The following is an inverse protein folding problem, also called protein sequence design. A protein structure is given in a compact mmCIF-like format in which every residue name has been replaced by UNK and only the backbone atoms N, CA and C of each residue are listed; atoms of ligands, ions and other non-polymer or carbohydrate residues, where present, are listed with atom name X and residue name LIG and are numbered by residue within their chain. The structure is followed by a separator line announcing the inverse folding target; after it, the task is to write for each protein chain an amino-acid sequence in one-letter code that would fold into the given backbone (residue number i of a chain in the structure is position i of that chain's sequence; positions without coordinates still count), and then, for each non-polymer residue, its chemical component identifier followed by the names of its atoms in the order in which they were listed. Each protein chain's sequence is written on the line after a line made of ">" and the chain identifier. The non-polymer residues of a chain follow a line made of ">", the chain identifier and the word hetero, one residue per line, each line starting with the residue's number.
data_IF_700605900733
#
_entry.id   IF_700605900733
#
_cell.length_a   1.000
_cell.length_b   1.000
_cell.length_c   1.000
_cell.angle_alpha   90.00
_cell.angle_beta   90.00
_cell.angle_gamma   90.00
#
_symmetry.space_group_name_H-M   'P 1'
#
loop_
_entity.id
_entity.type
_entity.pdbx_description
1 polymer ?
#
# COMPACT_ATOMS: atom_id res chain seq x y z
N UNK A 1 25.01 40.60 -6.31
CA UNK A 1 24.62 39.92 -7.07
C UNK A 1 23.24 39.25 -6.93
N UNK A 2 22.60 39.37 -7.49
CA UNK A 2 21.11 38.12 -7.31
C UNK A 2 21.52 36.84 -7.98
N UNK A 3 21.25 36.19 -7.07
CA UNK A 3 21.27 34.36 -7.27
C UNK A 3 20.92 34.48 -8.66
N UNK A 4 21.48 33.30 -9.45
CA UNK A 4 21.02 32.48 -10.68
C UNK A 4 19.46 32.25 -10.81
N UNK A 5 18.44 32.41 -11.24
CA UNK A 5 17.37 31.56 -11.28
C UNK A 5 17.71 29.73 -11.01
N UNK A 6 16.62 29.66 -10.32
CA UNK A 6 16.46 27.95 -10.53
C UNK A 6 16.27 27.43 -11.90
N UNK A 7 16.90 26.05 -12.23
CA UNK A 7 16.60 25.50 -12.89
C UNK A 7 15.02 25.09 -13.10
N UNK A 8 14.23 25.38 -14.34
CA UNK A 8 12.48 25.09 -14.22
C UNK A 8 12.65 24.33 -14.74
N UNK A 9 11.29 22.91 -14.49
CA UNK A 9 11.53 21.62 -14.81
C UNK A 9 10.41 21.91 -15.87
N UNK A 10 9.58 23.00 -15.52
CA UNK A 10 8.64 23.26 -17.00
C UNK A 10 9.08 24.67 -17.97
N UNK A 11 9.11 23.91 -19.58
CA UNK A 11 9.70 25.39 -20.67
C UNK A 11 8.20 26.32 -20.17
N UNK A 12 8.91 27.22 -19.95
CA UNK A 12 7.72 28.39 -20.08
C UNK A 12 6.89 28.46 -18.90
N UNK A 13 6.89 27.35 -17.23
CA UNK A 13 6.83 27.68 -16.37
C UNK A 13 7.64 28.50 -15.15
N UNK A 14 7.19 29.40 -13.92
CA UNK A 14 7.49 30.14 -12.95
C UNK A 14 8.11 28.94 -11.76
N UNK A 15 7.56 28.26 -11.75
CA UNK A 15 7.61 27.21 -10.74
C UNK A 15 9.15 26.52 -10.71
N UNK A 16 9.78 26.40 -10.05
CA UNK A 16 11.04 25.84 -9.08
C UNK A 16 10.66 24.27 -8.96
N UNK A 17 11.71 23.22 -9.56
CA UNK A 17 11.49 22.05 -8.85
C UNK A 17 11.28 21.70 -7.56
N UNK A 18 11.67 22.68 -6.66
CA UNK A 18 11.64 22.66 -5.35
C UNK A 18 9.95 23.00 -4.81
N UNK A 19 9.35 24.01 -5.55
CA UNK A 19 8.17 24.47 -5.05
C UNK A 19 7.13 23.27 -5.52
N UNK A 20 7.13 22.72 -6.78
CA UNK A 20 6.91 21.64 -7.16
C UNK A 20 6.45 20.08 -6.01
N UNK A 21 7.64 19.45 -5.38
CA UNK A 21 8.13 18.87 -4.21
C UNK A 21 7.09 19.22 -3.28
N UNK A 22 7.63 20.84 -2.69
CA UNK A 22 6.70 20.99 -1.69
C UNK A 22 5.34 21.05 -1.81
N UNK A 23 4.50 21.20 -2.68
CA UNK A 23 3.62 21.22 -3.32
C UNK A 23 2.66 19.71 -3.06
N UNK A 24 3.32 19.18 -3.44
CA UNK A 24 2.96 17.11 -3.82
C UNK A 24 3.06 16.79 -2.62
N UNK A 25 4.36 17.03 -1.91
CA UNK A 25 4.63 16.43 -0.57
C UNK A 25 3.62 16.82 0.69
N UNK A 26 3.29 18.68 0.80
CA UNK A 26 1.97 18.89 1.16
C UNK A 26 0.94 18.30 0.89
N UNK A 27 0.37 17.71 0.05
CA UNK A 27 -0.69 17.26 -0.26
C UNK A 27 -1.16 16.09 0.30
N UNK A 28 0.39 15.78 -0.38
CA UNK A 28 0.11 13.59 -0.44
C UNK A 28 0.34 13.26 1.20
N UNK A 29 1.95 13.69 1.71
CA UNK A 29 2.48 13.58 2.66
C UNK A 29 1.85 14.05 3.65
N UNK A 30 1.80 15.01 4.04
CA UNK A 30 1.02 15.94 4.97
C UNK A 30 -0.47 16.40 4.79
N UNK A 31 -1.04 15.74 3.56
CA UNK A 31 -2.24 15.62 3.62
C UNK A 31 -3.30 17.27 3.76
N UNK A 32 -2.36 17.90 3.19
CA UNK A 32 -3.01 19.79 3.28
C UNK A 32 -3.47 19.80 1.90
N UNK A 33 -4.92 20.53 1.92
CA UNK A 33 -6.16 20.65 0.96
C UNK A 33 -5.00 21.79 0.17
N UNK A 34 -5.75 21.78 -1.08
CA UNK A 34 -4.97 23.01 -1.72
C UNK A 34 -5.39 24.14 -1.78
N UNK A 35 -6.18 24.95 -0.75
CA UNK A 35 -7.15 25.92 -0.55
C UNK A 35 -6.15 26.02 0.51
N UNK A 36 -5.56 25.34 1.44
CA UNK A 36 -5.00 25.87 2.69
C UNK A 36 -3.26 26.24 2.08
N UNK A 37 -2.70 25.76 1.29
CA UNK A 37 -1.82 26.15 0.85
C UNK A 37 -1.92 26.97 0.09
N UNK A 38 -2.67 27.57 -0.73
CA UNK A 38 -2.93 28.98 -1.06
C UNK A 38 -3.26 29.82 0.15
N UNK A 39 -4.18 29.86 0.91
CA UNK A 39 -4.03 30.77 2.27
C UNK A 39 -2.61 30.85 2.74
N UNK A 40 -1.92 29.60 2.93
CA UNK A 40 -0.32 30.17 3.81
C UNK A 40 0.44 30.37 2.42
N UNK A 41 -0.19 30.21 0.83
CA UNK A 41 1.17 31.40 0.26
C UNK A 41 0.56 32.79 0.53
N UNK A 42 0.01 33.12 0.75
CA UNK A 42 -0.39 34.48 0.41
C UNK A 42 0.17 35.23 2.03
N UNK A 43 0.54 33.99 3.08
CA UNK A 43 1.37 34.78 4.33
C UNK A 43 2.80 35.06 4.24
N UNK A 44 3.52 33.69 2.83
CA UNK A 44 4.86 34.05 2.86
C UNK A 44 4.99 35.27 1.80
N UNK A 45 3.90 35.64 1.11
CA UNK A 45 4.05 36.36 0.11
C UNK A 45 4.00 36.42 -1.29
N UNK A 46 3.88 34.80 -1.24
CA UNK A 46 3.22 34.21 -2.73
C UNK A 46 2.38 34.05 -3.12
N UNK A 47 1.42 34.47 -4.08
CA UNK A 47 0.24 34.34 -4.48
C UNK A 47 0.17 32.85 -5.08
N UNK A 48 0.04 31.88 -4.75
CA UNK A 48 -0.25 30.49 -5.46
C UNK A 48 -1.54 30.00 -5.61
N UNK A 49 -2.13 30.40 -6.66
CA UNK A 49 -3.23 29.84 -7.31
C UNK A 49 -3.78 28.64 -6.90
N UNK A 50 -5.07 27.78 -6.32
CA UNK A 50 -5.22 26.58 -6.79
C UNK A 50 -5.05 26.33 -7.93
N UNK A 51 -5.46 26.69 -9.08
CA UNK A 51 -5.19 26.15 -10.01
C UNK A 51 -4.11 26.09 -10.81
N UNK A 52 -2.99 26.89 -10.86
CA UNK A 52 -1.70 26.59 -10.79
C UNK A 52 -0.71 25.44 -9.91
N UNK A 53 -1.32 25.39 -8.62
CA UNK A 53 -1.28 24.10 -7.90
C UNK A 53 -1.94 22.93 -8.46
N UNK A 54 -3.16 22.86 -8.76
CA UNK A 54 -3.57 21.44 -9.61
C UNK A 54 -3.37 21.43 -10.89
N UNK A 55 -2.58 22.60 -11.79
CA UNK A 55 -1.83 21.83 -13.18
C UNK A 55 -0.42 21.56 -12.60
N UNK A 56 0.50 22.24 -11.82
CA UNK A 56 1.62 21.12 -11.31
C UNK A 56 1.45 20.13 -10.93
N UNK A 57 0.32 19.88 -10.29
CA UNK A 57 0.41 18.31 -9.68
C UNK A 57 0.03 17.25 -10.76
N UNK A 58 -0.80 17.59 -11.73
CA UNK A 58 -1.15 17.18 -13.23
C UNK A 58 0.49 16.74 -13.97
N UNK A 59 1.20 18.43 -14.09
CA UNK A 59 2.36 17.56 -14.54
C UNK A 59 3.18 17.02 -14.20
N UNK A 60 3.40 17.15 -12.22
CA UNK A 60 4.49 16.20 -11.63
C UNK A 60 4.15 14.55 -12.08
N UNK A 61 2.81 14.56 -12.23
CA UNK A 61 1.85 13.12 -12.25
C UNK A 61 2.50 12.56 -13.41
N UNK A 62 2.14 13.61 -14.69
CA UNK A 62 2.68 12.73 -15.96
C UNK A 62 3.94 12.33 -15.84
N UNK A 63 4.85 13.42 -15.62
CA UNK A 63 6.40 12.91 -15.52
C UNK A 63 7.13 12.03 -14.55
N UNK A 64 6.28 11.41 -13.60
CA UNK A 64 6.40 10.75 -12.97
C UNK A 64 5.38 8.92 -12.82
N UNK A 65 4.87 9.40 -14.16
CA UNK A 65 3.68 8.06 -14.34
C UNK A 65 4.80 6.81 -15.03
N UNK A 66 6.14 6.74 -15.85
CA UNK A 66 6.87 6.37 -16.28
C UNK A 66 7.21 5.22 -15.08
N UNK A 67 7.70 5.99 -13.93
CA UNK A 67 8.53 4.80 -12.71
C UNK A 67 7.18 4.27 -11.87
N UNK A 68 5.84 4.56 -11.74
CA UNK A 68 4.98 4.19 -11.14
C UNK A 68 4.54 3.06 -12.23
N UNK A 69 4.93 3.07 -13.64
CA UNK A 69 4.05 1.67 -14.23
C UNK A 69 5.02 0.90 -14.04
N UNK A 70 6.58 0.98 -13.78
CA UNK A 70 7.75 0.18 -13.67
C UNK A 70 7.64 -0.57 -12.56
N UNK A 71 7.01 0.32 -11.70
CA UNK A 71 6.41 -0.53 -9.93
C UNK A 71 5.36 -1.17 -10.05
N UNK A 72 4.96 -0.79 -10.77
CA UNK A 72 3.10 -1.73 -10.90
C UNK A 72 4.09 -3.07 -11.21
N UNK A 73 4.67 -3.50 -12.82
CA UNK A 73 5.31 -4.21 -13.48
C UNK A 73 6.13 -4.84 -12.62
N UNK A 74 7.21 -4.28 -11.83
CA UNK A 74 7.71 -4.98 -10.73
C UNK A 74 6.98 -5.71 -9.59
N UNK A 75 6.40 -5.68 -8.98
CA UNK A 75 5.47 -5.70 -8.26
C UNK A 75 4.44 -7.15 -8.89
N UNK A 76 3.94 -7.09 -10.31
CA UNK A 76 3.64 -7.95 -10.57
C UNK A 76 4.14 -9.00 -11.61
N UNK A 77 5.54 -8.76 -11.65
CA UNK A 77 6.37 -9.85 -11.73
C UNK A 77 6.98 -10.47 -10.67
N UNK A 78 6.96 -9.94 -9.40
CA UNK A 78 6.97 -10.63 -8.12
C UNK A 78 6.51 -12.06 -8.00
N UNK A 79 6.45 -12.86 -6.93
CA UNK A 79 5.29 -13.86 -6.44
C UNK A 79 4.80 -13.64 -5.33
N UNK A 80 4.64 -12.24 -4.17
CA UNK A 80 3.91 -12.76 -3.40
C UNK A 80 3.72 -10.97 -3.20
N UNK A 81 1.89 -11.13 -3.53
CA UNK A 81 1.44 -9.77 -3.41
C UNK A 81 0.46 -9.80 -1.74
N UNK A 82 0.43 -8.63 -1.69
CA UNK A 82 -0.75 -7.88 -0.31
C UNK A 82 -1.74 -6.40 -1.54
N UNK A 83 -3.21 -6.89 -1.20
CA UNK A 83 -3.99 -6.30 -1.90
C UNK A 83 -4.97 -5.94 -0.65
N UNK A 84 -5.23 -4.63 -0.97
CA UNK A 84 -6.78 -3.79 -0.26
C UNK A 84 -7.46 -2.68 -0.94
N UNK A 85 -8.41 -2.74 -0.93
CA UNK A 85 -9.06 -1.38 -1.87
C UNK A 85 -9.76 -0.40 -0.28
N UNK A 86 -9.68 1.03 -0.91
CA UNK A 86 -10.35 1.69 -0.07
C UNK A 86 -11.07 3.11 -0.18
N UNK A 87 -12.70 2.79 -0.55
CA UNK A 87 -13.33 3.93 -0.96
C UNK A 87 -12.69 5.40 -0.98
N UNK A 88 -13.14 6.07 -1.87
CA UNK A 88 -12.87 7.43 -2.01
C UNK A 88 -13.89 8.03 -2.76
N UNK A 89 -14.13 9.24 -2.24
CA UNK A 89 -15.15 9.95 -3.10
C UNK A 89 -14.77 10.90 -4.50
N UNK A 90 -15.54 10.80 -5.83
CA UNK A 90 -14.86 11.59 -6.36
C UNK A 90 -16.17 12.48 -6.74
N UNK A 91 -16.17 13.94 -7.81
CA UNK A 91 -16.79 14.36 -8.46
C UNK A 91 -16.79 14.12 -9.76
N UNK A 92 -18.00 13.69 -10.87
CA UNK A 92 -18.17 13.89 -12.11
C UNK A 92 -18.88 14.65 -12.67
N UNK A 93 -18.04 16.08 -13.67
CA UNK A 93 -19.28 16.57 -14.11
C UNK A 93 -19.83 16.43 -15.18
N UNK A 94 -20.08 15.56 -15.76
CA UNK A 94 -20.43 14.72 -16.47
C UNK A 94 -22.08 13.58 -15.98
N UNK A 95 -22.04 13.66 -14.75
CA UNK A 95 -22.44 12.83 -13.67
C UNK A 95 -23.50 13.71 -13.37
N UNK A 96 -25.26 12.95 -13.32
CA UNK A 96 -26.32 13.77 -13.27
C UNK A 96 -26.84 14.14 -11.86
N UNK A 97 -26.62 15.33 -11.30
CA UNK A 97 -27.11 15.09 -9.72
C UNK A 97 -26.00 15.84 -9.40
N UNK A 98 -24.80 15.89 -10.06
CA UNK A 98 -23.33 16.91 -9.26
C UNK A 98 -23.35 16.17 -7.63
N UNK A 99 -23.94 15.12 -7.73
CA UNK A 99 -23.23 14.42 -6.22
C UNK A 99 -21.92 13.65 -6.42
N UNK A 100 -21.42 13.48 -5.20
CA UNK A 100 -20.00 12.58 -4.86
C UNK A 100 -20.28 11.17 -5.50
N UNK A 101 -19.86 10.80 -5.78
CA UNK A 101 -19.33 9.17 -6.62
C UNK A 101 -18.36 8.71 -5.53
N UNK A 102 -19.33 7.11 -5.65
CA UNK A 102 -17.94 6.16 -4.79
C UNK A 102 -16.86 5.78 -6.27
N UNK A 103 -15.56 5.59 -5.86
CA UNK A 103 -14.89 5.32 -6.66
C UNK A 103 -13.61 5.09 -5.48
N UNK A 104 -12.42 3.48 -5.80
CA UNK A 104 -11.66 3.14 -4.76
C UNK A 104 -10.25 3.62 -5.35
N UNK A 105 -9.57 3.75 -4.12
CA UNK A 105 -7.88 2.99 -4.63
C UNK A 105 -7.57 1.87 -4.12
N UNK A 106 -7.41 0.84 -5.41
CA UNK A 106 -6.95 -0.43 -5.17
C UNK A 106 -5.45 -0.15 -4.42
N UNK A 107 -4.52 -0.81 -4.06
CA UNK A 107 -3.29 -0.93 -3.38
C UNK A 107 -2.61 -2.29 -3.51
N UNK A 108 -1.78 -2.12 -4.23
CA UNK A 108 -0.76 -3.64 -4.52
C UNK A 108 0.70 -3.20 -4.00
N UNK A 109 1.55 -4.16 -2.97
CA UNK A 109 2.05 -3.84 -2.64
C UNK A 109 2.80 -5.15 -2.06
N UNK A 110 4.26 -5.23 -1.54
CA UNK A 110 5.02 -6.54 -1.21
C UNK A 110 5.08 -6.28 -0.25
N UNK A 111 5.89 -7.11 1.13
CA UNK A 111 6.49 -6.93 2.20
C UNK A 111 7.40 -6.43 2.14
N UNK A 112 8.03 -5.27 2.73
CA UNK A 112 9.05 -4.14 2.62
C UNK A 112 9.15 -3.62 1.17
N UNK A 113 9.05 -3.95 0.37
CA UNK A 113 8.63 -3.52 -0.81
C UNK A 113 8.25 -2.20 -1.52
N UNK A 114 8.08 -2.03 -2.62
CA UNK A 114 6.84 -0.89 -3.33
C UNK A 114 5.35 -1.14 -2.65
N UNK A 115 5.05 -0.13 -2.67
CA UNK A 115 3.02 0.44 -2.71
C UNK A 115 2.77 1.12 -4.09
N UNK A 116 2.09 0.79 -4.63
CA UNK A 116 1.60 0.85 -5.92
C UNK A 116 -0.41 1.02 -5.47
N UNK A 117 -0.61 2.12 -5.98
CA UNK A 117 -2.04 2.43 -5.47
C UNK A 117 -2.59 2.82 -6.90
N UNK A 118 -3.65 2.02 -7.47
CA UNK A 118 -4.32 2.25 -8.65
C UNK A 118 -5.96 2.82 -8.49
N UNK A 119 -6.50 3.65 -9.55
CA UNK A 119 -7.40 4.55 -9.23
C UNK A 119 -8.57 3.74 -10.05
N UNK A 120 -9.45 2.95 -9.56
CA UNK A 120 -11.26 2.51 -10.26
C UNK A 120 -11.91 3.41 -9.76
N UNK A 121 -12.88 3.48 -10.68
CA UNK A 121 -14.72 3.48 -10.79
C UNK A 121 -15.54 2.62 -10.00
N UNK A 122 -14.96 1.82 -10.40
CA UNK A 122 -15.89 0.80 -9.36
C UNK A 122 -14.58 -0.27 -8.32
N UNK A 123 -15.87 -1.04 -7.67
CA UNK A 123 -15.14 -2.20 -6.83
C UNK A 123 -15.20 -3.75 -7.49
N UNK A 124 -15.93 -3.73 -8.83
CA UNK A 124 -16.21 -4.80 -9.79
C UNK A 124 -15.18 -6.02 -9.64
N UNK A 125 -15.06 -7.48 -9.90
CA UNK A 125 -14.27 -8.29 -10.01
C UNK A 125 -13.46 -7.68 -11.33
N UNK A 126 -13.88 -7.80 -12.42
CA UNK A 126 -12.89 -7.07 -13.31
C UNK A 126 -12.24 -5.98 -13.45
N UNK A 127 -12.41 -5.19 -12.29
CA UNK A 127 -11.14 -4.24 -11.70
C UNK A 127 -9.67 -4.63 -11.23
N UNK A 128 -9.92 -5.46 -10.42
CA UNK A 128 -8.77 -6.65 -10.10
C UNK A 128 -8.64 -7.53 -10.86
N UNK A 129 -8.97 -7.85 -12.08
CA UNK A 129 -8.32 -9.07 -13.24
C UNK A 129 -7.51 -7.83 -14.16
N UNK A 130 -8.07 -6.76 -14.48
CA UNK A 130 -7.22 -5.65 -15.31
C UNK A 130 -6.36 -5.19 -14.50
N UNK A 131 -6.48 -4.93 -12.80
CA UNK A 131 -5.57 -4.88 -12.24
C UNK A 131 -4.19 -5.45 -11.80
N UNK A 132 -4.24 -7.19 -11.86
CA UNK A 132 -3.49 -8.18 -11.57
C UNK A 132 -3.09 -8.56 -13.40
N UNK A 133 -3.56 -7.98 -14.15
CA UNK A 133 -3.60 -9.13 -15.38
C UNK A 133 -3.95 -10.68 -15.70
N UNK A 134 -4.31 -11.19 -16.37
CA UNK A 134 -4.69 -12.78 -16.43
C UNK A 134 -3.20 -13.54 -16.04
N UNK A 135 -1.82 -12.84 -16.44
CA UNK A 135 -0.68 -13.55 -16.49
C UNK A 135 -0.40 -13.84 -15.12
N UNK A 136 -0.79 -13.44 -13.98
CA UNK A 136 0.13 -13.14 -12.77
C UNK A 136 0.00 -14.69 -12.24
N UNK A 137 1.25 -14.93 -11.47
CA UNK A 137 1.49 -15.91 -10.79
C UNK A 137 2.00 -16.14 -9.70
N UNK A 138 1.40 -16.44 -8.02
CA UNK A 138 2.17 -16.15 -7.44
C UNK A 138 1.10 -16.42 -5.74
N UNK A 139 1.52 -15.87 -5.13
CA UNK A 139 0.44 -15.41 -3.71
C UNK A 139 -0.03 -14.41 -3.21
N UNK A 140 -1.84 -14.00 -3.70
CA UNK A 140 -2.22 -12.86 -3.43
C UNK A 140 -2.62 -13.11 -2.30
N UNK A 141 -2.33 -12.08 -1.23
CA UNK A 141 -3.08 -11.84 -0.10
C UNK A 141 -4.07 -10.80 0.34
N UNK A 142 -5.26 -10.93 0.75
CA UNK A 142 -5.97 -9.75 1.04
C UNK A 142 -7.22 -9.77 2.16
N UNK A 143 -7.97 -9.30 2.11
CA UNK A 143 -9.13 -9.30 3.28
C UNK A 143 -10.12 -10.14 2.25
N UNK A 144 -11.14 -10.83 3.49
CA UNK A 144 -12.03 -11.72 3.10
C UNK A 144 -13.22 -11.52 1.78
N UNK A 145 -12.83 -10.44 0.85
CA UNK A 145 -13.28 -10.24 -0.41
C UNK A 145 -13.91 -10.62 -1.42
N UNK A 146 -14.81 -11.05 -1.94
CA UNK A 146 -15.15 -11.89 -2.79
C UNK A 146 -14.69 -11.54 -4.35
N UNK A 147 -14.07 -10.40 -4.66
CA UNK A 147 -13.20 -10.05 -5.71
C UNK A 147 -11.85 -10.92 -5.64
N UNK A 148 -11.58 -10.89 -4.65
CA UNK A 148 -9.52 -11.52 -4.60
C UNK A 148 -10.21 -13.33 -4.81
N UNK A 149 -11.55 -13.84 -4.13
CA UNK A 149 -11.94 -15.18 -3.89
C UNK A 149 -12.07 -15.25 -5.27
N UNK A 150 -13.12 -14.90 -6.35
CA UNK A 150 -13.01 -14.70 -7.53
C UNK A 150 -12.10 -14.94 -9.10
N UNK A 151 -10.86 -14.07 -8.59
CA UNK A 151 -9.75 -13.84 -8.94
C UNK A 151 -8.93 -15.11 -9.26
N UNK A 152 -8.95 -15.62 -7.90
CA UNK A 152 -8.20 -17.06 -7.48
C UNK A 152 -8.48 -17.87 -8.17
N UNK A 153 -9.74 -18.12 -8.13
CA UNK A 153 -10.79 -19.12 -8.68
C UNK A 153 -10.66 -19.30 -10.12
N UNK A 154 -10.59 -18.10 -11.13
CA UNK A 154 -10.32 -18.23 -12.51
C UNK A 154 -8.65 -18.39 -12.66
N UNK A 155 -8.19 -18.11 -11.79
CA UNK A 155 -6.52 -18.17 -11.94
C UNK A 155 -5.96 -19.38 -11.16
N UNK A 156 -5.80 -20.16 -11.40
CA UNK A 156 -5.14 -21.49 -10.81
C UNK A 156 -3.40 -21.76 -10.52
N UNK A 157 -2.98 -20.81 -11.03
CA UNK A 157 -1.23 -20.23 -10.87
C UNK A 157 -1.49 -19.37 -9.56
N UNK A 158 -2.59 -18.84 -8.99
CA UNK A 158 -3.04 -18.03 -7.66
C UNK A 158 -3.12 -18.46 -6.08
N UNK A 159 -2.34 -18.68 -5.76
CA UNK A 159 -2.95 -19.02 -4.49
C UNK A 159 -3.35 -17.74 -3.38
N UNK A 160 -4.33 -18.08 -3.46
CA UNK A 160 -4.93 -16.54 -2.25
C UNK A 160 -4.75 -17.22 -0.80
N UNK A 161 -4.51 -16.22 -0.23
CA UNK A 161 -4.02 -16.29 1.18
C UNK A 161 -4.94 -15.01 1.90
N UNK A 162 -5.77 -15.38 3.05
CA UNK A 162 -6.29 -14.94 4.01
C UNK A 162 -5.73 -13.83 4.95
N UNK A 163 -6.44 -12.78 5.34
CA UNK A 163 -5.99 -12.07 6.71
C UNK A 163 -6.36 -12.50 8.01
N UNK A 164 -5.38 -13.44 8.71
CA UNK A 164 -5.91 -13.68 10.21
C UNK A 164 -6.47 -12.42 11.28
N UNK A 165 -6.12 -11.04 10.54
CA UNK A 165 -6.64 -9.98 11.44
C UNK A 165 -7.98 -9.37 11.52
N UNK A 166 -8.17 -9.85 10.19
CA UNK A 166 -9.90 -9.78 9.54
C UNK A 166 -10.68 -11.11 10.66
N UNK A 167 -9.93 -12.24 10.81
CA UNK A 167 -10.48 -13.10 11.27
C UNK A 167 -11.04 -13.31 12.65
N UNK A 168 -9.01 -12.49 13.40
CA UNK A 168 -9.35 -12.17 14.87
C UNK A 168 -10.28 -10.66 15.44
N UNK A 169 -10.10 -9.85 14.26
CA UNK A 169 -11.75 -8.20 14.52
C UNK A 169 -12.76 -9.05 14.72
N UNK A 170 -13.39 -10.26 14.30
CA UNK A 170 -14.51 -10.51 14.45
C UNK A 170 -15.07 -11.49 16.05
N UNK A 171 -14.10 -12.06 15.89
CA UNK A 171 -13.88 -13.18 17.15
C UNK A 171 -13.44 -11.55 17.96
N UNK A 172 -13.19 -10.67 18.25
CA UNK A 172 -12.61 -9.17 19.21
C UNK A 172 -13.95 -8.37 19.29
N UNK A 173 -14.66 -8.59 18.17
CA UNK A 173 -16.20 -7.76 18.26
C UNK A 173 -17.42 -8.70 19.13
N UNK A 174 -17.22 -9.95 19.21
CA UNK A 174 -18.11 -11.04 19.27
C UNK A 174 -17.58 -11.23 21.18
N UNK A 175 -16.90 -10.75 21.68
CA UNK A 175 -17.07 -10.49 22.71
C UNK A 175 -18.03 -10.37 23.95
N UNK A 176 -18.62 -9.62 23.67
CA UNK A 176 -20.12 -9.47 24.70
C UNK A 176 -21.18 -10.75 24.08
N UNK A 177 -20.77 -11.55 23.60
CA UNK A 177 -21.97 -12.47 23.41
C UNK A 177 -21.67 -13.64 23.88
N UNK A 178 -19.98 -14.31 23.70
CA UNK A 178 -19.73 -15.35 24.66
C UNK A 178 -18.55 -14.96 25.05
N UNK A 179 -18.27 -14.75 26.07
CA UNK A 179 -16.88 -14.63 26.51
C UNK A 179 -15.80 -15.37 26.38
N UNK A 180 -16.66 -16.55 27.09
CA UNK A 180 -15.20 -18.09 27.55
C UNK A 180 -15.25 -18.26 25.76
N UNK A 181 -15.85 -18.52 24.81
CA UNK A 181 -15.51 -18.97 23.69
C UNK A 181 -14.45 -17.81 22.64
N UNK A 182 -14.98 -16.85 22.78
CA UNK A 182 -14.15 -15.91 22.27
C UNK A 182 -12.92 -15.46 22.83
N UNK A 183 -12.77 -15.24 24.05
CA UNK A 183 -11.52 -15.32 24.34
C UNK A 183 -10.17 -16.41 24.25
N UNK A 184 -11.26 -18.05 24.56
CA UNK A 184 -10.57 -19.28 23.67
C UNK A 184 -10.11 -18.47 22.55
N UNK A 185 -10.61 -18.54 21.11
CA UNK A 185 -10.47 -18.14 20.12
C UNK A 185 -9.39 -17.00 20.17
N UNK A 186 -9.06 -16.08 20.43
CA UNK A 186 -8.21 -14.64 20.35
C UNK A 186 -7.13 -15.44 20.99
N UNK A 187 -7.38 -16.07 21.92
CA UNK A 187 -5.45 -17.07 22.96
C UNK A 187 -5.12 -18.01 21.78
N UNK A 188 -5.99 -18.70 21.11
CA UNK A 188 -5.60 -19.45 20.13
C UNK A 188 -5.08 -18.63 18.95
N UNK A 189 -5.64 -17.83 18.33
CA UNK A 189 -5.10 -16.81 17.35
C UNK A 189 -3.70 -15.95 18.00
N UNK A 190 -3.67 -15.45 19.06
CA UNK A 190 -2.79 -15.02 19.41
C UNK A 190 -1.33 -16.12 19.66
N UNK A 191 -1.64 -16.97 19.77
CA UNK A 191 -0.41 -18.08 20.02
C UNK A 191 0.48 -18.30 18.76
N UNK A 192 -0.67 -18.36 17.43
CA UNK A 192 -0.14 -18.15 16.04
C UNK A 192 0.54 -16.57 16.00
N UNK A 193 0.47 -15.26 16.57
CA UNK A 193 1.04 -14.50 16.29
C UNK A 193 2.57 -14.31 16.83
N UNK A 194 2.40 -14.96 18.46
CA UNK A 194 3.64 -15.14 19.25
C UNK A 194 4.43 -16.10 18.67
N UNK A 195 4.27 -17.16 18.11
CA UNK A 195 5.33 -18.00 17.22
C UNK A 195 5.81 -17.13 15.87
N UNK A 196 5.07 -16.22 15.68
CA UNK A 196 5.33 -15.32 13.87
C UNK A 196 6.62 -14.49 14.43
N UNK A 197 6.25 -14.27 15.88
CA UNK A 197 7.01 -12.93 16.21
C UNK A 197 8.47 -13.66 16.23
N UNK A 198 8.34 -14.54 17.50
CA UNK A 198 9.84 -15.51 17.76
C UNK A 198 10.32 -16.03 16.46
N UNK A 199 9.72 -16.22 15.18
CA UNK A 199 10.39 -16.85 13.80
C UNK A 199 10.83 -15.46 13.29
N UNK A 200 10.61 -14.11 13.68
CA UNK A 200 10.69 -12.42 13.41
C UNK A 200 12.18 -12.33 13.69
N UNK A 201 12.51 -12.28 15.29
CA UNK A 201 13.25 -12.52 15.98
C UNK A 201 14.42 -13.66 15.92
N UNK A 202 14.56 -14.55 15.51
CA UNK A 202 14.97 -15.52 15.21
C UNK A 202 15.69 -15.36 13.81
N UNK A 203 14.88 -14.69 13.17
CA UNK A 203 15.63 -14.48 11.10
C UNK A 203 15.44 -15.34 10.50
N UNK A 204 14.18 -16.46 10.95
CA UNK A 204 14.00 -17.38 9.87
C UNK A 204 14.00 -17.10 8.51
N UNK A 205 14.82 -18.52 7.64
CA UNK A 205 14.58 -17.78 6.03
C UNK A 205 13.04 -18.39 5.98
N UNK A 206 12.61 -17.93 4.33
CA UNK A 206 10.59 -17.96 3.77
C UNK A 206 10.71 -19.41 4.24
N UNK A 207 11.84 -20.98 3.72
CA UNK A 207 11.63 -21.89 4.01
C UNK A 207 11.68 -22.51 5.02
N UNK A 208 12.80 -22.27 6.11
CA UNK A 208 12.39 -22.55 7.32
C UNK A 208 11.46 -22.42 8.41
N UNK A 209 10.87 -21.39 7.64
CA UNK A 209 9.41 -21.01 8.65
C UNK A 209 8.16 -21.67 7.79
N UNK A 210 8.43 -21.84 6.51
CA UNK A 210 7.07 -22.67 5.68
C UNK A 210 7.23 -24.25 6.93
N UNK A 211 8.35 -24.68 7.02
CA UNK A 211 8.97 -25.87 7.50
C UNK A 211 8.38 -25.96 8.96
N UNK A 212 8.86 -25.04 10.01
CA UNK A 212 8.20 -24.67 11.12
C UNK A 212 6.38 -24.61 11.42
N UNK A 213 5.89 -23.47 10.50
CA UNK A 213 4.65 -23.60 10.29
C UNK A 213 4.07 -24.64 10.58
N UNK A 214 4.42 -25.62 9.68
CA UNK A 214 3.49 -27.47 9.00
C UNK A 214 3.47 -27.93 10.53
N UNK A 215 4.37 -27.95 11.02
CA UNK A 215 5.20 -28.82 12.48
C UNK A 215 3.18 -28.48 13.35
N UNK A 216 3.01 -29.52 13.99
CA UNK A 216 2.18 -29.28 15.15
C UNK A 216 2.38 -28.73 15.95
N UNK A 217 3.81 -28.50 16.51
CA UNK A 217 3.94 -27.66 17.68
C UNK A 217 4.50 -25.80 17.02
N UNK A 218 4.11 -25.85 15.56
CA UNK A 218 4.28 -24.41 15.23
C UNK A 218 2.80 -23.92 15.24
N UNK A 219 1.95 -24.17 13.72
CA UNK A 219 0.67 -23.48 13.63
C UNK A 219 -0.40 -24.59 13.78
N UNK A 220 -0.12 -25.73 12.73
CA UNK A 220 -0.98 -26.78 12.72
C UNK A 220 -1.96 -27.16 13.32
N UNK A 221 -1.59 -27.38 14.59
CA UNK A 221 -2.54 -27.82 16.27
C UNK A 221 -3.04 -26.61 16.66
N UNK A 222 -2.62 -25.65 16.42
CA UNK A 222 -3.27 -24.39 17.03
C UNK A 222 -4.55 -23.73 15.91
N UNK A 223 -4.25 -24.03 14.67
CA UNK A 223 -5.10 -23.49 13.56
C UNK A 223 -6.44 -24.37 13.81
N UNK A 224 -6.04 -26.37 13.84
CA UNK A 224 -6.93 -27.55 13.70
C UNK A 224 -7.80 -27.24 15.29
N UNK A 225 -7.29 -26.69 16.15
CA UNK A 225 -7.84 -26.57 17.64
C UNK A 225 -8.89 -25.51 17.45
N UNK A 226 -8.71 -24.25 16.66
CA UNK A 226 -9.29 -23.21 16.56
C UNK A 226 -10.75 -23.37 15.48
N UNK A 227 -10.22 -24.32 14.12
CA UNK A 227 -11.22 -24.85 13.54
C UNK A 227 -12.40 -25.37 14.22
N UNK A 228 -12.21 -26.57 15.33
CA UNK A 228 -13.10 -27.04 15.99
C UNK A 228 -13.43 -26.65 16.88
N UNK A 229 -13.01 -25.41 17.66
CA UNK A 229 -13.98 -24.50 18.70
C UNK A 229 -14.74 -24.12 17.82
N UNK A 230 -14.73 -23.76 16.70
CA UNK A 230 -15.54 -23.08 16.14
C UNK A 230 -16.11 -23.70 15.19
N UNK A 231 -16.21 -24.61 14.64
CA UNK A 231 -17.58 -25.52 14.15
C UNK A 231 -18.21 -25.79 15.36
N UNK A 232 -17.78 -26.18 16.25
CA UNK A 232 -18.96 -26.52 18.07
C UNK A 232 -19.53 -25.74 18.44
N UNK A 233 -18.85 -24.09 18.02
CA UNK A 233 -19.39 -23.41 18.67
C UNK A 233 -20.90 -22.99 17.51
N UNK A 234 -20.47 -23.38 16.21
CA UNK A 234 -21.27 -22.39 15.51
C UNK A 234 -23.13 -23.78 15.34
N UNK A 235 -22.81 -24.43 15.76
CA UNK A 235 -23.70 -25.84 16.26
C UNK A 235 -24.61 -25.20 17.48
N UNK A 236 -24.00 -23.87 18.27
CA UNK A 236 -25.09 -24.16 19.25
C UNK A 236 -25.30 -21.91 19.08
N UNK A 237 -24.74 -21.57 18.31
CA UNK A 237 -25.06 -20.08 18.71
C UNK A 237 -25.66 -19.69 17.15
N UNK A 238 -26.98 -18.58 17.04
CA UNK A 238 -27.09 -18.25 16.25
C UNK A 238 -25.95 -17.99 14.94
N UNK A 239 -26.30 -18.04 13.59
CA UNK A 239 -26.17 -17.22 12.63
C UNK A 239 -25.73 -16.06 12.90
N UNK A 240 -26.54 -15.31 12.65
CA UNK A 240 -26.67 -13.83 12.97
C UNK A 240 -26.25 -12.88 13.84
N UNK A 241 -25.33 -13.77 15.28
CA UNK A 241 -25.02 -13.12 16.23
C UNK A 241 -23.80 -12.72 15.99
N UNK A 242 -22.87 -11.11 16.88
CA UNK A 242 -21.69 -11.16 16.57
C UNK A 242 -20.72 -12.82 16.73
N UNK A 243 -20.70 -13.23 17.30
CA UNK A 243 -20.11 -14.84 17.12
C UNK A 243 -20.40 -15.78 16.14
N UNK A 244 -22.08 -16.01 16.00
CA UNK A 244 -22.07 -16.64 14.33
C UNK A 244 -21.19 -15.84 13.35
N UNK A 245 -21.25 -14.93 13.20
CA UNK A 245 -20.44 -13.93 12.01
C UNK A 245 -19.20 -14.25 11.91
N UNK A 246 -18.79 -14.43 13.18
CA UNK A 246 -17.01 -14.95 13.86
C UNK A 246 -16.49 -16.23 13.25
N UNK A 247 -17.65 -17.13 13.48
CA UNK A 247 -17.45 -18.45 13.05
C UNK A 247 -17.82 -18.68 11.45
N UNK A 248 -18.42 -18.11 10.88
CA UNK A 248 -18.84 -17.79 9.53
C UNK A 248 -17.87 -17.71 8.63
N UNK A 249 -17.47 -16.47 9.37
CA UNK A 249 -16.47 -15.64 8.83
C UNK A 249 -14.81 -16.87 8.90
N UNK A 250 -14.25 -17.51 9.48
CA UNK A 250 -13.45 -18.24 9.53
C UNK A 250 -13.69 -19.59 9.11
N UNK A 251 -15.03 -19.80 9.27
CA UNK A 251 -14.97 -21.65 8.44
C UNK A 251 -15.14 -20.87 6.95
N UNK A 252 -15.61 -20.10 6.22
CA UNK A 252 -15.89 -19.61 5.12
C UNK A 252 -14.52 -18.98 4.35
N UNK A 253 -13.50 -18.99 5.25
CA UNK A 253 -12.16 -18.26 4.87
C UNK A 253 -11.21 -19.12 4.96
N UNK A 254 -11.87 -20.66 5.61
CA UNK A 254 -10.61 -21.55 6.21
C UNK A 254 -9.59 -22.05 5.37
N UNK A 255 -9.69 -21.87 4.01
CA UNK A 255 -8.85 -22.78 2.96
C UNK A 255 -7.75 -21.91 2.89
N UNK A 256 -8.08 -20.13 2.49
CA UNK A 256 -7.01 -19.01 2.53
C UNK A 256 -6.61 -18.66 3.53
N UNK A 257 -6.90 -19.09 4.90
CA UNK A 257 -6.64 -18.88 6.04
C UNK A 257 -5.58 -19.96 6.22
N UNK A 258 -5.65 -21.16 5.96
CA UNK A 258 -4.99 -22.13 6.47
C UNK A 258 -3.83 -22.21 4.83
N UNK A 259 -3.80 -22.08 4.16
CA UNK A 259 -3.21 -21.77 3.08
C UNK A 259 -1.11 -21.42 3.51
N UNK A 260 -1.57 -20.22 4.69
CA UNK A 260 -0.25 -19.86 4.95
C UNK A 260 0.89 -20.72 5.57
N UNK A 261 0.48 -22.30 6.00
CA UNK A 261 0.97 -22.73 6.47
C UNK A 261 2.02 -24.11 5.28
N UNK A 262 1.93 -23.49 4.34
CA UNK A 262 2.73 -23.82 3.28
C UNK A 262 3.43 -22.85 2.40
N UNK A 263 3.35 -21.73 3.22
CA UNK A 263 4.07 -20.52 2.47
C UNK A 263 4.59 -20.17 3.39
N UNK A 264 6.30 -20.08 3.65
CA UNK A 264 6.32 -19.12 4.86
C UNK A 264 7.07 -17.63 4.73
N UNK A 265 6.94 -17.95 3.26
CA UNK A 265 7.34 -16.39 2.95
C UNK A 265 6.09 -15.40 3.40
N UNK A 266 5.22 -15.82 3.14
CA UNK A 266 3.92 -15.08 3.74
C UNK A 266 3.80 -14.55 5.14
N UNK A 267 2.84 -13.31 5.34
CA UNK A 267 2.84 -13.08 6.73
C UNK A 267 1.22 -13.25 7.02
N UNK A 268 1.00 -13.43 8.19
CA UNK A 268 -0.84 -13.72 8.72
C UNK A 268 -1.39 -12.39 8.59
N UNK A 269 -1.41 -11.96 8.16
CA UNK A 269 -2.06 -10.46 7.86
C UNK A 269 -1.34 -9.67 6.77
N UNK A 270 -2.23 -8.85 6.19
CA UNK A 270 -2.00 -7.86 5.43
C UNK A 270 -1.83 -6.02 5.62
N UNK A 271 -1.61 -6.26 7.54
CA UNK A 271 -1.19 -4.75 7.95
C UNK A 271 -0.43 -4.10 7.26
N UNK A 272 0.75 -4.49 6.60
CA UNK A 272 1.69 -3.32 5.82
C UNK A 272 0.80 -2.92 5.06
N UNK A 273 -0.18 -3.26 4.05
CA UNK A 273 -0.68 -2.44 2.73
C UNK A 273 -1.87 -1.78 3.55
N UNK A 274 -2.41 -2.63 4.57
CA UNK A 274 -3.41 -1.02 5.26
C UNK A 274 -2.44 0.06 5.68
N UNK A 275 -1.50 -0.48 6.50
CA UNK A 275 -0.43 0.88 6.66
C UNK A 275 -0.50 1.88 5.72
N UNK A 276 0.09 1.68 4.41
CA UNK A 276 0.06 2.30 3.37
C UNK A 276 -0.70 3.01 3.19
N UNK A 277 -2.12 2.18 3.19
CA UNK A 277 -3.41 2.81 3.04
C UNK A 277 -3.81 4.09 4.03
N UNK A 278 -3.76 4.00 5.09
CA UNK A 278 -4.20 4.67 6.22
C UNK A 278 -3.22 6.73 6.55
N UNK A 279 -2.14 6.76 5.69
CA UNK A 279 -2.55 8.02 5.30
C UNK A 279 -3.23 8.81 4.65
N UNK A 280 -3.54 7.88 3.31
CA UNK A 280 -4.82 8.31 2.52
C UNK A 280 -6.21 8.51 3.29
N UNK A 281 -6.43 7.81 3.96
CA UNK A 281 -7.62 7.84 4.88
C UNK A 281 -7.60 9.00 5.48
N UNK A 282 -6.39 9.68 6.29
CA UNK A 282 -6.14 11.53 6.80
C UNK A 282 -6.63 12.11 5.45
N UNK A 283 -5.74 12.05 4.47
CA UNK A 283 -6.04 13.00 3.09
C UNK A 283 -7.35 13.02 2.96
N UNK A 284 -8.06 11.90 2.66
CA UNK A 284 -9.77 11.70 2.32
C UNK A 284 -10.30 12.75 3.53
N UNK A 285 -10.16 12.83 4.24
CA UNK A 285 -10.91 13.58 6.19
C UNK A 285 -10.94 15.06 5.59
N UNK A 286 -9.63 15.51 5.11
CA UNK A 286 -8.97 16.59 5.49
C UNK A 286 -9.76 17.64 3.52
N UNK A 287 -9.76 16.86 2.61
CA UNK A 287 -10.48 17.18 1.24
C UNK A 287 -11.50 16.54 0.72
N UNK A 288 -12.35 15.90 1.18
CA UNK A 288 -13.25 15.43 1.12
C UNK A 288 -13.65 14.36 0.12
N UNK A 289 -13.22 14.58 -1.12
CA UNK A 289 -13.42 13.91 -2.58
C UNK A 289 -12.18 14.77 -3.11
N UNK A 290 -12.24 13.75 -4.09
CA UNK A 290 -11.15 14.40 -5.52
C UNK A 290 -12.13 14.41 -6.65
N UNK A 291 -11.81 15.96 -7.29
CA UNK A 291 -12.17 16.68 -8.23
C UNK A 291 -12.83 16.32 -9.37
N UNK A 292 -12.44 14.98 -9.98
CA UNK A 292 -12.24 14.87 -11.09
C UNK A 292 -12.03 13.29 -11.45
N UNK A 293 -12.71 12.49 -12.36
CA UNK A 293 -11.98 11.09 -12.71
C UNK A 293 -10.38 11.22 -12.80
N UNK A 294 -9.83 11.35 -13.39
CA UNK A 294 -8.54 11.61 -13.94
C UNK A 294 -7.97 12.25 -12.83
N UNK A 295 -8.21 12.99 -12.10
CA UNK A 295 -8.00 13.57 -10.92
C UNK A 295 -7.29 12.51 -9.74
N UNK A 296 -8.29 11.23 -9.86
CA UNK A 296 -8.58 10.36 -9.19
C UNK A 296 -6.72 9.29 -9.66
N UNK A 297 -6.39 8.63 -10.77
CA UNK A 297 -5.17 8.32 -10.98
C UNK A 297 -3.98 8.69 -10.77
N UNK A 298 -4.33 10.46 -11.32
CA UNK A 298 -2.98 11.54 -11.14
C UNK A 298 -2.89 11.54 -8.95
N UNK A 299 -3.93 11.37 -8.48
CA UNK A 299 -3.63 11.17 -7.13
C UNK A 299 -3.04 9.89 -6.68
N UNK A 300 -3.22 8.96 -7.47
CA UNK A 300 -2.79 7.03 -7.27
C UNK A 300 -1.32 7.34 -7.46
N UNK A 301 -1.14 7.90 -8.68
CA UNK A 301 0.26 7.99 -9.05
C UNK A 301 1.14 8.58 -8.06
N UNK A 302 0.89 9.67 -7.28
CA UNK A 302 1.53 10.17 -6.83
C UNK A 302 1.45 9.68 -5.28
N UNK A 303 0.58 8.95 -4.92
CA UNK A 303 0.56 8.27 -3.43
C UNK A 303 1.11 6.88 -3.87
N UNK A 304 1.72 6.14 -4.78
CA UNK A 304 2.67 5.03 -4.82
C UNK A 304 4.03 5.54 -4.74
N UNK A 305 4.79 6.52 -5.36
CA UNK A 305 5.89 7.31 -5.33
C UNK A 305 5.91 7.85 -3.73
N UNK A 306 5.29 8.23 -3.18
CA UNK A 306 5.41 8.82 -1.68
C UNK A 306 5.51 7.84 -0.98
N UNK A 307 4.29 6.74 -1.08
CA UNK A 307 4.49 6.04 0.31
C UNK A 307 5.84 4.62 0.05
N UNK A 308 6.46 4.55 -1.50
CA UNK A 308 7.57 3.64 -1.64
C UNK A 308 8.51 4.00 -1.23
N UNK A 309 8.55 5.44 -1.62
CA UNK A 309 9.97 6.35 -0.82
C UNK A 309 9.54 6.39 0.51
N UNK A 310 8.62 6.32 1.09
CA UNK A 310 8.83 6.31 2.72
C UNK A 310 9.10 4.91 3.38
N UNK A 311 8.51 3.87 2.57
CA UNK A 311 9.40 2.55 3.01
C UNK A 311 10.66 2.33 2.63
N UNK A 312 10.84 2.43 1.85
CA UNK A 312 12.55 2.28 1.76
C UNK A 312 13.26 3.11 2.33
N UNK A 313 12.90 4.25 2.92
CA UNK A 313 13.34 5.44 3.84
C UNK A 313 14.09 6.43 3.53
N UNK A 314 13.33 6.69 2.42
CA UNK A 314 13.94 7.76 1.46
C UNK A 314 13.05 8.96 1.21
N UNK A 315 13.20 10.12 1.49
CA UNK A 315 12.88 11.32 1.67
C UNK A 315 12.58 11.54 0.42
N UNK A 316 10.94 11.48 -0.09
CA UNK A 316 10.77 12.17 -1.32
C UNK A 316 11.49 13.04 -1.64
N UNK A 317 12.19 14.66 -1.39
CA UNK A 317 13.02 15.77 -1.49
C UNK A 317 14.20 15.23 -1.48
N UNK A 318 15.12 13.66 -1.13
CA UNK A 318 16.56 13.83 -0.51
C UNK A 318 16.60 14.53 0.43
N UNK A 319 15.72 15.20 1.07
CA UNK A 319 15.90 15.72 2.72
C UNK A 319 16.41 14.87 3.43
N UNK A 320 17.40 14.69 4.74
CA UNK A 320 17.72 13.68 5.20
C UNK A 320 16.83 13.70 6.33
N UNK A 321 15.83 12.81 6.20
CA UNK A 321 14.97 12.50 7.70
C UNK A 321 15.86 12.52 8.68
N UNK A 322 16.28 13.87 9.52
CA UNK A 322 16.81 13.38 10.62
C UNK A 322 15.98 13.06 11.48
N UNK A 323 15.50 12.21 11.61
CA UNK A 323 15.37 11.15 13.08
C UNK A 323 16.04 12.07 14.28
N UNK A 324 15.52 12.81 14.67
CA UNK A 324 15.84 13.29 16.34
C UNK A 324 16.57 11.78 17.24
N UNK A 325 17.58 11.72 16.69
CA UNK A 325 18.47 11.06 17.84
C UNK A 325 17.94 11.49 19.63
N UNK A 326 17.66 11.18 20.10
CA UNK A 326 17.31 11.34 21.32
C UNK A 326 18.71 11.72 22.27
N UNK A 327 18.68 13.33 22.16
CA UNK A 327 19.99 13.71 23.10
C UNK A 327 20.56 13.01 23.71
N UNK A 328 21.85 12.54 23.97
CA UNK A 328 22.41 12.12 25.03
C UNK A 328 22.24 12.65 26.08
N UNK A 329 21.53 11.94 27.16
CA UNK A 329 21.86 12.49 28.52
C UNK A 329 23.00 13.28 28.84
N UNK A 330 23.13 14.26 29.58
CA UNK A 330 24.07 15.21 30.22
C UNK A 330 25.37 14.17 31.07
N UNK A 331 26.97 13.69 30.66
CA UNK A 331 27.61 13.23 31.68
C UNK A 331 27.61 14.04 32.71
N UNK A 332 28.04 13.39 33.98
CA UNK A 332 28.20 14.20 35.53
C UNK A 332 29.40 14.48 35.26
N UNK A 333 29.98 15.02 34.08
CA UNK A 333 31.39 15.57 34.18
C UNK A 333 31.82 16.83 34.49
N UNK A 334 30.45 17.90 33.50
CA UNK A 334 30.82 19.70 33.30
C UNK A 334 32.22 20.19 32.09
N UNK A 335 32.56 19.19 31.38
CA UNK A 335 33.24 19.72 30.46
C UNK A 335 32.47 19.79 29.28
N UNK A 336 33.23 20.65 28.34
CA UNK A 336 32.31 21.08 26.59
C UNK A 336 33.21 19.33 26.35
N UNK A 337 32.27 19.20 25.08
CA UNK A 337 33.09 18.42 24.08
C UNK A 337 33.51 19.00 23.08
N UNK A 338 34.44 18.12 22.03
CA UNK A 338 35.31 19.19 20.88
C UNK A 338 34.29 19.35 19.77
N UNK A 339 34.46 20.29 19.50
CA UNK A 339 33.35 20.34 18.10
C UNK A 339 33.71 19.32 16.74
N UNK A 340 32.63 18.80 16.38
CA UNK A 340 32.94 17.96 15.27
C UNK A 340 33.14 18.87 13.91
N UNK A 341 34.45 18.37 12.74
CA UNK A 341 34.22 18.30 11.64
C UNK A 341 33.56 18.89 11.12
N UNK A 342 33.10 19.46 10.13
CA UNK A 342 32.19 19.82 9.28
C UNK A 342 32.30 19.10 7.83
N UNK A 343 30.93 18.40 7.15
CA UNK A 343 30.40 17.57 5.99
C UNK A 343 31.60 17.55 5.19
N UNK A 344 32.15 16.71 4.55
CA UNK A 344 32.87 16.55 3.04
C UNK A 344 31.91 16.77 1.95
N UNK A 345 32.32 17.31 1.35
CA UNK A 345 31.31 18.19 0.04
C UNK A 345 31.01 16.63 -0.05
N UNK A 346 29.34 16.96 -1.02
CA UNK A 346 28.56 15.77 -2.12
C UNK A 346 29.62 15.47 -3.08
N UNK A 347 30.06 14.17 -3.39
CA UNK A 347 30.71 13.76 -4.42
C UNK A 347 29.36 13.47 -5.34
N UNK A 348 29.53 13.74 -6.68
CA UNK A 348 28.58 13.31 -7.20
C UNK A 348 28.49 12.19 -8.27
N UNK A 349 27.54 11.20 -7.56
CA UNK A 349 27.45 9.65 -8.07
C UNK A 349 27.02 9.75 -9.82
N UNK A 350 27.45 10.14 -11.19
CA UNK A 350 26.90 9.82 -11.90
C UNK A 350 26.88 7.83 -12.01
N UNK A 351 25.36 7.98 -12.04
CA UNK A 351 24.59 6.26 -12.47
C UNK A 351 24.74 5.98 -14.13
N UNK A 352 25.66 5.04 -14.40
CA UNK A 352 25.95 5.18 -16.26
C UNK A 352 24.98 4.02 -16.22
N UNK A 353 23.89 4.14 -16.88
CA UNK A 353 22.89 3.10 -17.12
C UNK A 353 23.80 2.32 -18.51
N UNK A 354 23.68 1.46 -18.74
CA UNK A 354 23.85 0.76 -19.94
C UNK A 354 23.06 0.49 -20.93
N UNK A 355 22.77 0.98 -22.10
CA UNK A 355 21.76 0.69 -22.94
C UNK A 355 21.40 -0.50 -23.54
N UNK A 356 20.58 -0.56 -23.50
CA UNK A 356 19.54 -2.17 -24.52
C UNK A 356 18.62 -2.45 -23.71
N UNK A 357 17.62 -2.28 -23.68
CA UNK A 357 16.04 -3.05 -24.03
C UNK A 357 15.51 -1.98 -23.74
N UNK A 358 14.80 -1.36 -25.07
CA UNK A 358 13.52 -0.86 -24.98
C UNK A 358 12.33 -1.96 -25.15
N UNK A 359 11.18 -1.61 -24.52
CA UNK A 359 9.66 -1.96 -24.98
C UNK A 359 9.09 -1.46 -26.01
N UNK A 360 9.49 -1.16 -26.86
CA UNK A 360 8.75 -0.55 -27.61
C UNK A 360 6.70 -0.37 -27.84
N UNK A 361 6.25 0.79 -27.72
CA UNK A 361 5.06 1.10 -26.91
C UNK A 361 4.79 2.12 -28.20
N UNK A 362 4.20 1.95 -29.45
CA UNK A 362 3.97 2.48 -30.71
C UNK A 362 2.09 2.33 -30.68
N UNK A 363 1.59 3.51 -29.71
CA UNK A 363 -0.15 3.69 -30.17
C UNK A 363 -0.04 3.70 -31.68
N UNK A 364 -1.28 2.78 -31.82
CA UNK A 364 -1.59 3.44 -33.13
C UNK A 364 -3.38 3.52 -32.89
N UNK A 365 -3.92 4.26 -33.48
CA UNK A 365 -5.79 4.93 -32.78
C UNK A 365 -6.52 4.11 -34.06
N UNK A 366 -6.83 3.03 -33.94
CA UNK A 366 -8.09 2.47 -33.48
C UNK A 366 -7.94 0.64 -33.24
N UNK A 367 -9.25 0.44 -32.45
CA UNK A 367 -9.29 -0.94 -31.98
C UNK A 367 -8.65 -1.51 -31.37
N UNK A 368 -9.47 -2.01 -29.65
CA UNK A 368 -9.15 -2.73 -28.67
C UNK A 368 -9.08 -4.28 -28.52
N UNK A 369 -7.86 -5.04 -28.73
CA UNK A 369 -7.02 -5.56 -28.37
C UNK A 369 -5.65 -5.31 -28.35
N UNK A 370 -5.35 -6.29 -27.25
CA UNK A 370 -3.99 -6.24 -26.75
C UNK A 370 -3.34 -7.71 -27.08
N UNK A 371 -2.85 -8.02 -27.72
CA UNK A 371 -2.08 -9.05 -28.18
C UNK A 371 -0.39 -9.28 -27.92
N UNK A 372 -0.08 -9.82 -27.13
CA UNK A 372 1.44 -9.89 -26.78
C UNK A 372 2.01 -11.09 -27.76
N UNK A 373 2.71 -10.88 -28.46
CA UNK A 373 3.65 -12.30 -29.31
C UNK A 373 4.74 -11.92 -28.93
N UNK A 374 5.44 -13.01 -28.11
CA UNK A 374 6.91 -13.20 -28.22
C UNK A 374 7.75 -13.92 -29.33
N UNK A 375 8.65 -13.15 -29.93
CA UNK A 375 9.58 -13.59 -30.70
C UNK A 375 10.57 -14.46 -30.51
N UNK A 376 11.28 -15.62 -31.09
CA UNK A 376 11.76 -16.34 -30.66
C UNK A 376 13.40 -16.04 -30.90
N UNK A 377 14.40 -16.24 -29.76
CA UNK A 377 15.56 -15.64 -29.88
C UNK A 377 16.31 -16.48 -31.23
N UNK A 378 17.32 -15.31 -31.70
CA UNK A 378 18.19 -15.91 -32.77
C UNK A 378 19.74 -16.23 -31.65
#
# INVERSE_FOLDING_TARGET
>A
MVAPALPRPAMGGYAAAGLLAYIVISKYQHHLPLYRLETMSIQWGAQLSRKSMADWIRLVSDWVEPIYKLMLCELLAGHYLQCDETPVKFLDPDEKGHRAIQGYLWVVSTPGGDVVFDWRLTRRHGELTTLLTDDYAGLLQSDGYEAYASYAEVHPAVTWLGCWAHARRYFFEAQGDNPRITQAALRLIGRMYRREREWDEQNLTAEQRGLERAKPEGLARTMNSLKRLAVWARQRIRPKSPLGKACDYLLGQWAPLSAHLNHGVSRLDNNLVENAIRPSCIGKKNWLFIGHPDAGQRSAILYSLIVSCQRHGKGPAGLPQGHPHPAPSPDQSGRPAPAHPAPLAAQRVVVGLPLGAYCDVSMSTSETSLRYSAMPPS
#
